data_IF_878109640233
#
_entry.id   IF_878109640233
#
_cell.length_a   1.000
_cell.length_b   1.000
_cell.length_c   1.000
_cell.angle_alpha   90.00
_cell.angle_beta   90.00
_cell.angle_gamma   90.00
#
_symmetry.space_group_name_H-M   'P 1'
#
loop_
_entity.id
_entity.type
_entity.pdbx_description
1 polymer ?
#
# COMPACT_ATOMS: atom_id res chain seq x y z
N UNK A 1 -26.38 57.83 -35.19
CA UNK A 1 -25.73 56.58 -35.73
C UNK A 1 -26.88 55.76 -34.99
N UNK A 2 -27.40 55.27 -36.90
CA UNK A 2 -29.02 54.63 -36.58
C UNK A 2 -28.41 53.23 -36.23
N UNK A 3 -29.13 52.60 -35.24
CA UNK A 3 -28.87 51.10 -34.51
C UNK A 3 -29.43 50.19 -35.59
N UNK A 4 -28.83 49.54 -36.41
CA UNK A 4 -29.12 47.98 -37.26
C UNK A 4 -30.24 47.05 -36.03
N UNK A 5 -31.19 46.88 -36.45
CA UNK A 5 -31.84 45.70 -35.95
C UNK A 5 -32.36 44.59 -37.30
N UNK A 6 -32.39 43.21 -36.61
CA UNK A 6 -32.38 42.14 -37.52
C UNK A 6 -33.78 41.90 -37.90
N UNK A 7 -33.62 41.58 -39.18
CA UNK A 7 -35.08 40.92 -39.73
C UNK A 7 -35.91 40.17 -38.82
N UNK A 8 -37.72 39.89 -39.16
CA UNK A 8 -38.41 39.79 -38.01
C UNK A 8 -38.06 37.84 -38.54
N UNK A 9 -37.05 37.22 -39.42
CA UNK A 9 -37.16 36.31 -40.01
C UNK A 9 -35.36 35.80 -39.06
N UNK A 10 -35.15 36.42 -38.61
CA UNK A 10 -34.10 36.22 -37.81
C UNK A 10 -32.44 36.45 -38.79
N UNK A 11 -32.93 36.75 -39.87
CA UNK A 11 -31.75 36.74 -40.85
C UNK A 11 -31.13 38.53 -40.78
N UNK A 12 -29.87 38.34 -41.14
CA UNK A 12 -29.38 40.27 -40.93
C UNK A 12 -28.76 40.10 -42.35
N UNK A 13 -29.41 41.57 -42.51
CA UNK A 13 -29.20 42.03 -44.57
C UNK A 13 -27.67 41.62 -44.83
N UNK A 14 -26.79 42.26 -44.08
CA UNK A 14 -24.98 42.29 -44.24
C UNK A 14 -24.32 41.81 -43.77
N UNK A 15 -22.74 41.25 -43.98
CA UNK A 15 -22.24 40.78 -42.72
C UNK A 15 -21.68 42.02 -41.52
N UNK A 16 -21.64 43.33 -42.31
CA UNK A 16 -21.18 43.98 -41.49
C UNK A 16 -22.08 44.64 -40.19
N UNK A 17 -23.23 44.55 -40.53
CA UNK A 17 -24.55 45.23 -39.04
C UNK A 17 -24.24 43.67 -38.39
N UNK A 18 -24.10 42.48 -38.51
CA UNK A 18 -24.07 41.10 -37.75
C UNK A 18 -22.52 41.49 -36.74
N UNK A 19 -21.49 41.74 -37.65
CA UNK A 19 -20.55 42.25 -36.51
C UNK A 19 -20.68 43.49 -35.87
N UNK A 20 -21.38 44.20 -36.25
CA UNK A 20 -21.37 45.89 -34.90
C UNK A 20 -22.56 45.17 -33.69
N UNK A 21 -23.56 44.12 -34.56
CA UNK A 21 -24.29 43.88 -32.97
C UNK A 21 -23.70 42.54 -31.73
N UNK A 22 -22.22 41.25 -32.91
CA UNK A 22 -21.68 41.04 -32.26
C UNK A 22 -20.44 41.42 -31.23
N UNK A 23 -20.24 42.83 -31.54
CA UNK A 23 -18.92 43.81 -30.81
C UNK A 23 -19.67 43.99 -29.89
N UNK A 24 -20.94 44.10 -29.18
CA UNK A 24 -21.75 44.72 -28.16
C UNK A 24 -22.00 43.29 -27.71
N UNK A 25 -22.28 42.36 -27.87
CA UNK A 25 -22.59 41.00 -27.18
C UNK A 25 -21.65 40.01 -26.44
N UNK A 26 -20.25 40.29 -27.15
CA UNK A 26 -19.30 40.12 -26.56
C UNK A 26 -18.43 40.26 -24.88
N UNK A 27 -19.58 40.10 -24.15
CA UNK A 27 -19.67 40.15 -23.14
C UNK A 27 -20.04 38.51 -21.82
N UNK A 28 -20.68 37.82 -22.38
CA UNK A 28 -20.40 36.79 -22.22
C UNK A 28 -19.92 35.06 -22.84
N UNK A 29 -18.86 34.21 -21.88
CA UNK A 29 -18.48 32.65 -22.41
C UNK A 29 -17.25 32.89 -23.33
N UNK A 30 -16.07 32.22 -22.96
CA UNK A 30 -15.38 32.64 -23.69
C UNK A 30 -14.57 31.20 -24.98
N UNK A 31 -13.48 31.27 -25.07
CA UNK A 31 -13.11 30.53 -26.38
C UNK A 31 -13.22 30.46 -27.84
N UNK A 32 -12.37 30.74 -28.47
CA UNK A 32 -11.58 29.45 -29.05
C UNK A 32 -10.61 30.24 -30.35
N UNK A 33 -9.37 29.59 -30.04
CA UNK A 33 -8.33 29.24 -31.64
C UNK A 33 -7.77 30.11 -32.12
N UNK A 34 -6.06 30.35 -31.71
CA UNK A 34 -4.90 29.81 -32.67
C UNK A 34 -4.95 30.80 -33.62
N UNK A 35 -3.94 31.08 -33.96
CA UNK A 35 -2.75 31.02 -34.74
C UNK A 35 -1.55 31.88 -34.49
N UNK A 36 -0.54 31.37 -34.11
CA UNK A 36 1.33 31.93 -34.43
C UNK A 36 2.17 32.34 -33.49
N UNK A 37 2.95 31.36 -32.73
CA UNK A 37 3.92 31.90 -32.25
C UNK A 37 4.44 32.46 -31.54
N UNK A 38 4.71 32.55 -29.50
CA UNK A 38 6.14 32.05 -29.53
C UNK A 38 5.58 31.79 -27.62
N UNK A 39 6.49 30.82 -26.94
CA UNK A 39 6.76 31.34 -25.41
C UNK A 39 5.69 32.02 -24.90
N UNK A 40 4.98 31.28 -23.46
CA UNK A 40 5.06 31.95 -22.41
C UNK A 40 3.96 31.35 -21.39
N UNK A 41 4.24 29.96 -20.53
CA UNK A 41 3.29 29.80 -19.51
C UNK A 41 2.43 30.89 -18.89
N UNK A 42 0.95 30.76 -19.13
CA UNK A 42 0.34 31.71 -18.17
C UNK A 42 -1.42 30.76 -17.83
N UNK A 43 -1.66 30.35 -17.07
CA UNK A 43 -2.68 30.72 -15.30
C UNK A 43 -4.21 30.11 -15.82
N UNK A 44 -4.59 29.69 -15.59
CA UNK A 44 -6.05 29.38 -15.18
C UNK A 44 -6.00 29.75 -14.18
N UNK A 45 -7.25 30.70 -13.83
CA UNK A 45 -7.65 31.14 -12.48
C UNK A 45 -8.42 30.30 -11.58
N UNK A 46 -7.86 29.93 -10.17
CA UNK A 46 -8.41 29.20 -9.05
C UNK A 46 -9.21 29.80 -8.11
N UNK A 47 -10.57 30.64 -8.88
CA UNK A 47 -10.80 31.67 -7.82
C UNK A 47 -12.00 30.67 -7.21
N UNK A 48 -11.23 29.47 -5.95
CA UNK A 48 -12.50 28.58 -4.93
C UNK A 48 -11.75 29.75 -3.47
N UNK A 49 -12.75 29.40 -2.57
CA UNK A 49 -12.63 30.24 -1.53
C UNK A 49 -11.76 29.80 -1.01
N UNK A 50 -10.17 29.18 -1.16
CA UNK A 50 -8.76 29.65 -0.64
C UNK A 50 -7.91 30.15 -1.60
N UNK A 51 -8.00 31.16 -2.19
CA UNK A 51 -7.64 31.71 -3.31
C UNK A 51 -7.01 32.89 -2.70
N UNK A 52 -7.25 33.39 -1.27
CA UNK A 52 -7.08 34.43 -0.60
C UNK A 52 -6.20 34.12 0.57
N UNK A 53 -6.05 32.55 0.88
CA UNK A 53 -4.73 31.86 1.67
C UNK A 53 -3.38 32.33 1.10
N UNK A 54 -3.41 32.53 -0.21
CA UNK A 54 -1.95 32.50 -0.54
C UNK A 54 -1.60 33.69 -1.32
N UNK A 55 -2.12 35.14 -0.67
CA UNK A 55 -1.77 36.24 -1.88
C UNK A 55 -0.95 36.65 -0.91
N UNK A 56 -0.41 36.45 -0.12
CA UNK A 56 0.83 36.88 0.83
C UNK A 56 2.18 36.33 0.62
N UNK A 57 2.45 36.40 -0.18
CA UNK A 57 4.02 35.38 -0.98
C UNK A 57 4.80 35.87 -1.77
N UNK A 58 5.44 36.75 -1.30
CA UNK A 58 6.09 38.07 -2.36
C UNK A 58 6.88 36.56 -3.74
N UNK A 59 6.92 37.03 -4.52
CA UNK A 59 7.79 36.48 -5.75
C UNK A 59 9.12 35.97 -5.27
N UNK A 60 9.36 34.36 -5.72
CA UNK A 60 10.33 33.73 -4.95
C UNK A 60 11.31 34.68 -5.80
N UNK A 61 12.75 34.68 -5.52
CA UNK A 61 14.03 35.05 -6.45
C UNK A 61 14.25 34.30 -7.30
N UNK A 62 14.64 34.15 -8.45
CA UNK A 62 15.40 33.94 -9.53
C UNK A 62 16.56 33.43 -9.18
N UNK A 63 16.78 32.36 -8.19
CA UNK A 63 18.05 31.50 -7.43
C UNK A 63 18.30 30.35 -8.52
N UNK A 64 19.63 31.17 -9.64
CA UNK A 64 19.97 30.24 -10.38
C UNK A 64 20.66 29.39 -9.20
N UNK A 65 19.95 28.31 -8.93
CA UNK A 65 20.83 27.46 -8.25
C UNK A 65 22.46 26.86 -9.09
N UNK A 66 23.44 26.67 -8.51
CA UNK A 66 24.41 26.38 -9.09
C UNK A 66 24.50 25.07 -9.79
N UNK A 67 24.95 24.60 -10.90
CA UNK A 67 24.73 23.04 -11.60
C UNK A 67 25.30 22.35 -10.30
N UNK A 68 24.84 21.83 -9.34
CA UNK A 68 25.09 21.07 -8.29
C UNK A 68 25.22 19.82 -9.64
N UNK A 69 26.63 19.53 -9.64
CA UNK A 69 26.90 18.00 -9.97
C UNK A 69 26.67 17.00 -8.85
N UNK A 70 25.82 16.68 -8.44
CA UNK A 70 24.84 15.97 -7.13
C UNK A 70 25.58 14.55 -8.25
N UNK A 71 26.88 13.53 -7.28
CA UNK A 71 27.10 12.65 -7.55
C UNK A 71 26.33 11.67 -7.96
N UNK A 72 26.52 10.61 -8.55
CA UNK A 72 25.44 9.67 -8.97
C UNK A 72 25.78 8.56 -7.99
N UNK A 73 24.60 8.65 -6.95
CA UNK A 73 24.71 7.56 -5.49
C UNK A 73 23.07 6.51 -5.35
N UNK A 74 23.43 6.03 -6.77
CA UNK A 74 22.24 4.64 -6.81
C UNK A 74 22.71 3.67 -6.03
N UNK A 75 24.20 3.56 -6.20
CA UNK A 75 24.88 2.04 -5.58
C UNK A 75 24.68 1.91 -4.01
N UNK A 76 24.62 3.42 -3.37
CA UNK A 76 24.68 2.51 -1.92
C UNK A 76 23.17 1.37 -1.69
N UNK A 77 21.83 2.03 -2.18
CA UNK A 77 20.80 0.80 -2.09
C UNK A 77 21.18 -0.29 -2.51
N UNK A 78 21.70 -0.57 -3.89
CA UNK A 78 22.31 -1.52 -4.40
C UNK A 78 23.19 -2.16 -3.90
N UNK A 79 23.95 -1.80 -3.22
CA UNK A 79 25.00 -2.47 -1.87
C UNK A 79 24.27 -3.13 -1.23
N UNK A 80 23.49 -2.39 -0.39
CA UNK A 80 22.59 -2.80 0.44
C UNK A 80 21.55 -3.81 -0.01
N UNK A 81 21.24 -4.04 -0.52
CA UNK A 81 20.32 -4.81 -1.10
C UNK A 81 20.92 -6.21 -1.67
N UNK A 82 22.15 -5.78 -2.14
CA UNK A 82 23.11 -7.12 -2.53
C UNK A 82 23.71 -7.40 -1.21
N UNK A 83 24.34 -6.95 -0.11
CA UNK A 83 24.92 -7.31 1.09
C UNK A 83 23.69 -8.16 1.96
N UNK A 84 22.22 -7.35 1.74
CA UNK A 84 21.16 -8.32 2.45
C UNK A 84 20.75 -9.17 2.16
N UNK A 85 20.33 -9.41 0.62
CA UNK A 85 20.56 -11.07 0.33
C UNK A 85 21.40 -11.54 0.71
N UNK A 86 22.97 -11.08 0.37
CA UNK A 86 24.04 -12.25 0.60
C UNK A 86 23.98 -12.47 2.10
N UNK A 87 23.00 -12.42 2.68
CA UNK A 87 23.47 -12.51 4.55
C UNK A 87 24.21 -11.09 5.62
N UNK A 88 25.07 -10.41 4.73
CA UNK A 88 25.87 -9.41 5.62
C UNK A 88 25.02 -8.27 6.48
N UNK A 89 24.28 -8.42 7.02
CA UNK A 89 23.28 -7.80 7.60
C UNK A 89 23.87 -6.75 8.04
N UNK A 90 25.29 -6.99 8.92
CA UNK A 90 26.04 -5.68 9.40
C UNK A 90 26.38 -4.17 8.48
N UNK A 91 27.11 -5.26 7.40
CA UNK A 91 26.88 -4.28 5.51
C UNK A 91 26.03 -3.62 5.33
N UNK A 92 24.55 -4.44 5.22
CA UNK A 92 23.33 -3.84 4.78
C UNK A 92 23.03 -2.69 5.74
N UNK A 93 23.46 -3.08 6.71
CA UNK A 93 22.33 -1.91 7.89
C UNK A 93 23.31 -0.52 7.38
N UNK A 94 24.81 -0.56 7.56
CA UNK A 94 25.83 0.74 7.32
C UNK A 94 25.12 1.25 5.99
N UNK A 95 24.70 0.59 4.38
CA UNK A 95 24.42 1.18 3.18
C UNK A 95 22.70 1.43 3.28
N UNK A 96 21.90 0.92 3.94
CA UNK A 96 20.63 1.44 3.76
C UNK A 96 20.57 2.45 4.96
N UNK A 97 21.21 2.72 5.94
CA UNK A 97 21.36 4.09 6.80
C UNK A 97 21.63 5.37 5.96
N UNK A 98 22.99 5.01 5.32
CA UNK A 98 23.42 6.28 4.00
C UNK A 98 22.30 6.57 3.25
N UNK A 99 21.73 5.50 2.40
CA UNK A 99 20.63 5.56 1.64
C UNK A 99 19.82 6.36 2.60
N UNK A 100 19.04 5.90 3.41
CA UNK A 100 18.01 6.81 4.47
C UNK A 100 18.50 7.99 4.81
N UNK A 101 19.72 8.34 4.74
CA UNK A 101 19.85 9.72 5.16
C UNK A 101 20.16 10.90 3.92
N UNK A 102 19.91 10.25 3.05
CA UNK A 102 19.25 10.53 1.48
C UNK A 102 18.01 10.57 0.97
N UNK A 103 17.11 9.98 1.73
CA UNK A 103 15.76 10.20 2.07
C UNK A 103 15.22 9.17 1.13
N UNK A 104 15.63 8.18 1.11
CA UNK A 104 15.14 7.03 -0.19
C UNK A 104 14.58 6.07 0.90
N UNK A 105 13.26 6.08 0.42
CA UNK A 105 12.23 5.40 1.29
C UNK A 105 12.21 4.12 1.21
N UNK A 106 12.97 2.93 0.28
CA UNK A 106 12.91 2.13 0.10
C UNK A 106 13.92 1.13 1.05
N UNK A 107 15.38 2.16 1.39
CA UNK A 107 16.09 2.20 2.56
C UNK A 107 15.62 1.69 3.71
N UNK A 108 14.63 3.34 4.24
CA UNK A 108 14.00 3.07 4.98
C UNK A 108 12.75 2.06 5.54
N UNK A 109 12.30 1.43 4.76
CA UNK A 109 11.62 0.83 4.79
C UNK A 109 11.88 -0.67 5.06
N UNK A 110 13.73 -0.91 4.85
CA UNK A 110 14.38 -2.34 4.87
C UNK A 110 14.55 -2.02 6.45
N UNK A 111 15.34 -0.62 6.84
CA UNK A 111 15.81 -0.44 8.34
C UNK A 111 14.12 -0.49 9.13
N UNK A 112 13.09 -0.01 8.70
CA UNK A 112 12.12 -1.05 9.64
C UNK A 112 12.32 -1.91 9.70
N UNK A 113 11.88 -2.99 8.67
CA UNK A 113 12.13 -4.44 8.65
C UNK A 113 13.20 -4.91 9.49
N UNK A 114 14.37 -4.56 9.41
CA UNK A 114 15.33 -5.25 9.91
C UNK A 114 15.14 -4.93 11.42
N UNK A 115 14.84 -3.60 12.11
CA UNK A 115 14.58 -3.36 13.55
C UNK A 115 13.38 -4.00 13.76
N UNK A 116 12.56 -4.64 12.90
CA UNK A 116 11.01 -4.96 13.61
C UNK A 116 11.45 -6.16 13.44
N UNK A 117 12.52 -7.48 12.83
CA UNK A 117 13.21 -8.74 12.97
C UNK A 117 14.04 -8.97 14.29
N UNK A 118 14.72 -7.90 14.17
CA UNK A 118 16.35 -8.26 14.76
C UNK A 118 17.37 -8.23 14.02
N UNK A 119 17.22 -8.20 12.30
CA UNK A 119 17.86 -8.49 11.55
C UNK A 119 19.29 -7.68 11.28
N UNK A 120 20.45 -8.30 12.07
CA UNK A 120 21.62 -7.50 11.90
C UNK A 120 21.34 -6.23 13.13
N UNK A 121 20.47 -6.16 13.50
CA UNK A 121 20.28 -5.19 14.87
C UNK A 121 19.49 -5.83 15.78
N UNK A 122 19.87 -5.27 16.73
CA UNK A 122 19.03 -5.23 18.17
C UNK A 122 17.36 -5.06 17.76
N UNK A 123 16.54 -6.08 17.67
CA UNK A 123 15.26 -6.10 17.85
C UNK A 123 14.87 -4.50 18.05
N UNK A 124 14.13 -3.15 17.80
CA UNK A 124 13.05 -2.20 18.18
C UNK A 124 11.83 -1.91 17.53
N UNK A 125 11.18 -2.07 18.44
CA UNK A 125 9.62 -1.93 17.39
C UNK A 125 9.77 -0.30 17.59
N UNK A 126 10.57 0.71 18.26
CA UNK A 126 10.28 1.65 18.59
C UNK A 126 11.03 2.57 17.04
N UNK A 127 11.99 2.07 16.89
CA UNK A 127 13.38 2.54 15.93
C UNK A 127 12.29 2.26 14.57
N UNK A 128 11.73 0.60 14.74
CA UNK A 128 11.07 0.36 13.21
C UNK A 128 9.92 1.38 12.58
N UNK A 129 9.14 1.55 13.79
CA UNK A 129 7.70 2.48 14.00
C UNK A 129 8.36 4.16 13.27
N UNK A 130 9.45 4.35 13.44
CA UNK A 130 10.18 5.92 13.48
C UNK A 130 10.43 5.57 11.63
N UNK A 131 10.95 4.62 11.39
CA UNK A 131 11.15 4.09 10.04
C UNK A 131 9.68 3.76 9.17
N UNK A 132 8.90 3.29 9.73
CA UNK A 132 7.78 3.01 8.47
C UNK A 132 7.10 4.22 8.85
N UNK A 133 7.09 5.03 9.72
CA UNK A 133 6.43 6.43 9.58
C UNK A 133 6.96 7.58 9.23
N UNK A 134 8.38 7.38 8.25
CA UNK A 134 8.74 8.30 7.72
C UNK A 134 8.18 7.90 6.39
N UNK A 135 8.26 6.47 6.34
CA UNK A 135 7.76 5.63 4.49
C UNK A 135 6.32 6.38 4.92
N UNK A 136 5.66 6.58 5.35
CA UNK A 136 4.05 6.64 5.46
C UNK A 136 4.22 7.75 5.15
N UNK A 137 4.78 8.91 5.47
CA UNK A 137 4.45 10.69 5.52
C UNK A 137 4.99 10.54 3.76
N UNK A 138 5.33 10.07 2.51
CA UNK A 138 5.60 10.33 1.39
C UNK A 138 4.46 9.52 0.80
N UNK A 139 3.58 8.60 1.57
CA UNK A 139 2.09 8.12 1.05
C UNK A 139 1.24 9.30 -0.30
N UNK A 140 1.08 8.97 -1.21
CA UNK A 140 0.42 9.66 -2.64
C UNK A 140 -0.74 8.81 -2.63
N UNK A 141 -2.18 8.93 -2.53
CA UNK A 141 -2.77 8.02 -2.76
C UNK A 141 -3.17 7.87 -4.58
N UNK A 142 -2.68 8.89 -5.28
CA UNK A 142 -2.72 8.60 -6.91
C UNK A 142 -1.40 8.31 -7.42
N UNK A 143 -0.57 7.74 -6.34
CA UNK A 143 0.97 7.36 -6.71
C UNK A 143 1.12 6.55 -8.05
N UNK A 144 1.39 6.27 -8.91
CA UNK A 144 1.50 5.28 -10.51
C UNK A 144 2.75 4.82 -10.42
N UNK A 145 3.82 4.58 -9.67
CA UNK A 145 4.44 3.70 -9.16
C UNK A 145 3.96 2.73 -8.55
N UNK A 146 3.64 1.61 -8.75
CA UNK A 146 3.25 0.75 -7.77
C UNK A 146 4.28 -0.05 -7.36
N UNK A 147 5.58 -0.04 -6.99
CA UNK A 147 7.05 -0.41 -6.46
C UNK A 147 6.86 0.91 -5.05
N UNK A 148 6.42 2.14 -5.39
CA UNK A 148 6.45 2.75 -4.44
C UNK A 148 5.33 2.91 -3.63
N UNK A 149 3.98 2.88 -4.13
CA UNK A 149 2.54 2.12 -3.37
C UNK A 149 3.01 1.18 -2.95
N UNK A 150 3.52 0.01 -2.92
CA UNK A 150 3.32 -1.06 -2.17
C UNK A 150 4.29 -1.20 -1.34
N UNK A 151 5.21 -0.46 -0.79
CA UNK A 151 6.13 0.12 0.13
C UNK A 151 5.02 0.60 0.69
N UNK A 152 4.98 1.83 0.38
CA UNK A 152 4.18 3.02 1.70
C UNK A 152 3.15 2.20 2.25
N UNK A 153 1.96 1.05 1.46
CA UNK A 153 0.97 0.88 1.88
C UNK A 153 1.11 -0.81 3.01
N UNK A 154 2.29 -1.26 2.87
CA UNK A 154 2.96 -1.96 3.80
C UNK A 154 3.68 -1.10 5.12
N UNK A 155 4.13 -0.17 5.14
CA UNK A 155 4.47 0.44 6.09
C UNK A 155 3.47 1.26 7.01
N UNK A 156 1.81 1.67 6.13
CA UNK A 156 1.13 1.87 6.76
C UNK A 156 0.43 0.65 7.53
N UNK A 157 0.43 -0.61 7.16
CA UNK A 157 0.16 -2.13 7.35
C UNK A 157 0.72 -2.20 8.83
N UNK A 158 1.88 -2.02 8.76
CA UNK A 158 3.43 -1.72 10.19
C UNK A 158 3.01 -0.98 11.02
N UNK A 159 2.27 0.60 10.38
CA UNK A 159 1.89 1.27 11.69
C UNK A 159 0.81 0.99 12.21
N UNK A 160 -0.29 0.33 11.91
CA UNK A 160 -1.49 0.23 12.18
C UNK A 160 -0.98 -1.25 12.74
N UNK A 161 -0.15 -2.07 12.67
CA UNK A 161 0.19 -3.37 13.93
C UNK A 161 1.02 -2.85 15.13
N UNK A 162 1.73 -1.69 15.10
CA UNK A 162 2.03 -1.29 15.93
C UNK A 162 1.03 0.14 16.87
N UNK A 163 0.20 0.54 16.38
CA UNK A 163 -0.79 1.48 16.82
C UNK A 163 -2.08 0.67 17.74
N UNK A 164 -2.05 -0.64 16.93
CA UNK A 164 -2.91 -1.60 18.00
C UNK A 164 -2.26 -2.02 18.90
N UNK A 165 -1.46 -2.65 18.91
CA UNK A 165 -0.72 -3.02 20.38
C UNK A 165 -0.13 -1.66 21.30
N UNK A 166 0.08 -0.97 20.77
CA UNK A 166 1.20 0.26 21.18
C UNK A 166 2.34 -0.33 21.36
N UNK A 167 3.30 0.90 21.88
CA UNK A 167 4.79 0.76 21.63
C UNK A 167 5.30 1.64 23.07
N UNK A 168 5.62 0.84 24.30
CA UNK A 168 5.67 1.30 25.61
C UNK A 168 6.92 2.25 25.77
N UNK A 169 8.09 1.64 24.63
CA UNK A 169 9.38 2.73 24.69
C UNK A 169 9.47 3.78 23.96
N UNK A 170 8.53 3.76 22.60
CA UNK A 170 7.95 5.22 22.13
C UNK A 170 6.99 6.13 22.60
N UNK A 171 6.48 5.81 23.79
CA UNK A 171 4.94 5.72 24.43
C UNK A 171 4.32 6.06 23.43
N UNK A 172 4.13 5.35 22.59
CA UNK A 172 2.85 5.10 21.32
C UNK A 172 1.68 4.48 21.71
N UNK A 173 0.93 4.88 22.55
CA UNK A 173 -0.91 4.04 22.97
C UNK A 173 -1.44 3.74 22.17
N UNK A 174 -1.61 2.20 22.56
CA UNK A 174 -2.57 1.36 21.98
C UNK A 174 -4.03 2.12 21.34
N UNK A 175 -4.28 1.86 20.36
CA UNK A 175 -5.52 2.01 19.26
C UNK A 175 -6.22 1.43 18.68
N UNK A 176 -6.56 -0.13 19.15
CA UNK A 176 -7.20 -0.60 18.08
C UNK A 176 -8.71 -0.20 16.70
N UNK A 177 -9.49 0.70 17.89
CA UNK A 177 -10.35 1.24 16.75
C UNK A 177 -9.55 2.07 15.66
N UNK A 178 -8.00 2.72 16.22
CA UNK A 178 -7.36 3.48 14.74
C UNK A 178 -7.37 2.50 14.05
N UNK A 179 -6.12 1.27 14.46
CA UNK A 179 -5.69 0.30 13.56
C UNK A 179 -7.00 -0.55 12.52
N UNK A 180 -7.87 -1.16 13.50
CA UNK A 180 -9.02 -1.13 12.57
C UNK A 180 -9.57 -0.81 11.10
N UNK A 181 -9.71 0.55 11.33
CA UNK A 181 -10.08 1.90 10.52
C UNK A 181 -8.90 2.03 9.67
N UNK A 182 -7.67 2.11 9.65
CA UNK A 182 -6.75 1.73 8.49
C UNK A 182 -6.49 0.19 8.15
N UNK A 183 -6.77 -0.52 8.47
CA UNK A 183 -7.05 -2.08 7.79
C UNK A 183 -7.87 -1.78 7.28
N UNK A 184 -8.99 -1.81 7.33
CA UNK A 184 -10.09 -1.16 6.13
C UNK A 184 -9.88 -0.52 5.25
N UNK A 185 -8.98 0.62 5.21
CA UNK A 185 -8.69 1.70 3.78
C UNK A 185 -7.99 0.47 3.52
N UNK A 186 -6.88 -0.24 4.04
CA UNK A 186 -6.03 -0.79 3.67
C UNK A 186 -6.22 -1.83 2.80
N UNK A 187 -7.20 -2.32 3.23
CA UNK A 187 -7.88 -3.80 2.92
C UNK A 187 -8.87 -3.65 1.79
N UNK A 188 -9.39 -2.96 1.73
CA UNK A 188 -10.48 -2.12 0.15
C UNK A 188 -10.26 -1.46 -0.76
N UNK A 189 -8.87 -0.56 -0.53
CA UNK A 189 -8.18 0.33 -1.50
C UNK A 189 -7.25 -0.77 -1.89
N UNK A 190 -6.36 -1.38 -1.90
CA UNK A 190 -5.35 -2.11 -2.25
C UNK A 190 -5.63 -3.33 -2.06
N UNK A 191 -6.31 -4.07 -1.05
CA UNK A 191 -6.27 -5.55 -1.10
C UNK A 191 -5.10 -5.74 -0.18
N UNK A 192 -4.84 -5.29 0.43
CA UNK A 192 -2.85 -5.88 1.09
C UNK A 192 -3.51 -6.67 2.29
N UNK A 193 -2.94 -7.75 1.63
CA UNK A 193 -3.06 -9.40 2.78
C UNK A 193 -2.91 -9.01 4.04
N UNK A 194 -2.12 -9.01 4.77
CA UNK A 194 -1.85 -8.42 6.22
C UNK A 194 -2.41 -7.54 6.86
N UNK A 195 -3.14 -6.63 6.18
CA UNK A 195 -4.62 -5.41 6.50
C UNK A 195 -6.09 -6.76 6.18
N UNK A 196 -6.37 -7.23 5.44
CA UNK A 196 -7.30 -8.00 5.20
C UNK A 196 -7.23 -9.29 6.54
N UNK A 197 -5.96 -10.03 6.99
CA UNK A 197 -5.95 -10.67 7.80
C UNK A 197 -5.83 -10.12 9.09
N UNK A 198 -5.38 -8.90 9.68
CA UNK A 198 -5.32 -8.49 10.83
C UNK A 198 -7.27 -7.85 11.04
N UNK A 199 -7.56 -7.32 10.13
CA UNK A 199 -8.78 -6.57 9.89
C UNK A 199 -9.89 -8.11 10.33
N UNK A 200 -9.74 -9.31 9.74
CA UNK A 200 -10.13 -11.00 9.47
C UNK A 200 -10.17 -11.31 11.74
N UNK A 201 -8.95 -11.21 12.09
CA UNK A 201 -8.94 -11.08 13.42
C UNK A 201 -9.21 -10.20 14.43
N UNK A 202 -9.36 -8.90 13.68
CA UNK A 202 -9.93 -8.32 14.85
C UNK A 202 -11.83 -8.11 14.90
N UNK A 203 -12.38 -8.53 13.79
CA UNK A 203 -13.70 -8.86 13.71
C UNK A 203 -13.92 -10.19 14.34
N UNK A 204 -13.01 -11.07 14.66
CA UNK A 204 -13.76 -12.53 15.21
C UNK A 204 -13.23 -11.84 16.71
N UNK A 205 -12.68 -11.19 17.20
CA UNK A 205 -12.15 -10.96 18.60
C UNK A 205 -13.05 -9.66 19.14
N UNK A 206 -13.96 -9.20 18.16
CA UNK A 206 -14.31 -7.42 18.74
C UNK A 206 -13.20 -7.03 18.83
N UNK A 207 -11.93 -6.77 18.81
CA UNK A 207 -10.86 -5.68 19.11
C UNK A 207 -10.67 -4.57 18.10
N UNK A 208 -10.98 -3.33 19.27
CA UNK A 208 -11.38 -2.06 18.30
C UNK A 208 -12.74 -1.68 17.27
N UNK A 209 -13.24 -2.85 17.41
CA UNK A 209 -14.56 -2.79 16.36
C UNK A 209 -15.60 -4.11 17.11
N UNK A 210 -17.04 -3.97 16.82
CA UNK A 210 -17.90 -4.73 17.12
C UNK A 210 -17.72 -6.15 16.53
N UNK A 211 -17.38 -7.22 17.46
CA UNK A 211 -17.44 -8.86 16.52
C UNK A 211 -18.39 -9.30 16.04
N UNK A 212 -17.42 -9.47 14.78
CA UNK A 212 -18.55 -9.95 13.64
C UNK A 212 -17.50 -11.37 12.82
N UNK A 213 -17.39 -12.44 13.99
CA UNK A 213 -16.85 -13.38 13.45
C UNK A 213 -16.62 -14.01 11.78
N UNK A 214 -18.10 -13.59 11.01
CA UNK A 214 -18.67 -14.11 9.84
C UNK A 214 -17.42 -13.15 8.90
N UNK A 215 -17.74 -12.05 9.16
CA UNK A 215 -16.83 -11.03 8.45
C UNK A 215 -15.57 -11.25 8.39
N UNK A 216 -15.27 -11.60 9.83
CA UNK A 216 -14.00 -12.13 9.82
C UNK A 216 -12.95 -13.10 9.52
N UNK A 217 -13.99 -14.15 9.34
CA UNK A 217 -13.53 -15.11 8.08
C UNK A 217 -13.75 -14.85 6.70
N UNK A 218 -14.63 -14.08 6.24
CA UNK A 218 -14.20 -13.88 5.09
C UNK A 218 -13.33 -12.94 4.74
N UNK A 219 -12.63 -11.91 5.07
CA UNK A 219 -11.72 -11.26 5.37
C UNK A 219 -10.26 -12.23 5.31
N UNK A 220 -10.09 -13.40 6.25
CA UNK A 220 -9.56 -14.24 6.83
C UNK A 220 -9.14 -14.66 5.18
N UNK A 221 -9.97 -15.46 4.56
CA UNK A 221 -10.43 -16.58 3.38
C UNK A 221 -9.69 -15.59 2.13
N UNK A 222 -10.16 -14.25 2.08
CA UNK A 222 -9.24 -13.21 1.00
C UNK A 222 -7.99 -13.25 0.91
N UNK A 223 -7.43 -12.82 2.52
CA UNK A 223 -6.19 -12.76 2.84
C UNK A 223 -5.30 -14.20 2.65
N UNK A 224 -5.64 -14.88 2.50
CA UNK A 224 -5.39 -16.80 2.39
C UNK A 224 -5.39 -16.87 0.49
N UNK A 225 -6.32 -16.52 -0.04
CA UNK A 225 -6.31 -16.73 -1.92
C UNK A 225 -5.13 -15.78 -2.20
N UNK A 226 -4.40 -14.89 -1.20
CA UNK A 226 -3.42 -14.26 -1.94
C UNK A 226 -2.04 -15.13 -0.89
N UNK A 227 -1.91 -15.92 -0.50
CA UNK A 227 -1.01 -16.73 -0.08
C UNK A 227 -0.21 -16.11 1.32
N UNK A 228 -1.34 -15.13 1.67
CA UNK A 228 -0.92 -14.82 3.37
C UNK A 228 -0.64 -15.89 4.35
N UNK A 229 0.61 -16.31 4.46
CA UNK A 229 1.20 -17.49 5.36
C UNK A 229 0.21 -17.49 6.99
N UNK A 230 0.01 -16.31 7.55
CA UNK A 230 -0.29 -16.32 8.40
C UNK A 230 -1.96 -15.92 8.82
N UNK A 231 -2.80 -15.96 7.68
CA UNK A 231 -4.00 -15.80 7.55
C UNK A 231 -4.12 -17.69 7.08
N UNK A 232 -3.53 -18.35 6.51
CA UNK A 232 -3.89 -19.74 6.27
C UNK A 232 -3.34 -20.44 7.45
N UNK A 233 -2.31 -20.00 8.24
CA UNK A 233 -2.31 -20.57 9.50
C UNK A 233 -3.28 -20.49 10.54
N UNK A 234 -3.85 -19.02 10.61
CA UNK A 234 -5.21 -18.84 11.16
C UNK A 234 -6.23 -19.36 10.71
N UNK A 235 -6.46 -20.04 9.50
CA UNK A 235 -7.81 -20.99 9.04
C UNK A 235 -7.76 -22.38 9.82
N UNK A 236 -5.83 -22.34 9.58
CA UNK A 236 -5.80 -23.87 10.07
C UNK A 236 -6.32 -24.08 11.33
N UNK A 237 -5.88 -23.64 12.33
CA UNK A 237 -5.93 -23.19 13.83
C UNK A 237 -7.78 -23.11 14.16
N UNK A 238 -8.40 -22.52 13.21
CA UNK A 238 -9.78 -22.55 13.01
C UNK A 238 -10.47 -23.61 13.49
N UNK A 239 -10.26 -24.39 11.81
CA UNK A 239 -10.59 -25.85 11.83
C UNK A 239 -10.30 -26.96 12.89
N UNK A 240 -8.55 -26.67 13.77
CA UNK A 240 -8.35 -27.57 14.28
C UNK A 240 -9.03 -27.27 15.98
N UNK A 241 -9.21 -26.28 16.02
CA UNK A 241 -10.09 -25.97 17.35
C UNK A 241 -11.85 -26.60 17.54
N UNK A 242 -11.90 -26.18 16.35
CA UNK A 242 -13.67 -26.47 15.89
C UNK A 242 -14.78 -25.13 16.66
N UNK A 243 -13.83 -24.03 17.15
CA UNK A 243 -14.95 -22.92 18.19
C UNK A 243 -15.75 -22.43 17.11
N UNK A 244 -15.30 -21.93 16.00
CA UNK A 244 -15.76 -21.12 15.25
C UNK A 244 -16.37 -21.44 14.22
N UNK A 245 -15.63 -22.29 13.64
CA UNK A 245 -16.28 -23.66 12.22
C UNK A 245 -16.34 -24.86 12.91
N UNK A 246 -17.01 -25.54 12.32
CA UNK A 246 -16.82 -27.52 12.21
C UNK A 246 -15.44 -27.58 12.77
N UNK A 247 -14.99 -28.40 13.73
CA UNK A 247 -14.00 -29.06 13.53
C UNK A 247 -13.96 -30.19 12.19
N UNK A 248 -12.29 -30.11 11.73
CA UNK A 248 -11.95 -30.96 10.52
C UNK A 248 -10.51 -30.79 10.19
N UNK A 249 -10.06 -31.87 10.68
CA UNK A 249 -8.18 -32.13 11.11
C UNK A 249 -8.15 -32.26 9.95
N UNK A 250 -8.26 -32.70 8.93
CA UNK A 250 -7.81 -33.01 7.43
C UNK A 250 -7.67 -31.62 6.85
N UNK A 251 -8.87 -30.66 7.09
CA UNK A 251 -8.22 -28.75 6.65
C UNK A 251 -7.60 -28.40 7.36
N UNK A 252 -7.64 -28.43 8.88
CA UNK A 252 -6.74 -28.08 9.67
C UNK A 252 -4.66 -28.15 8.62
N UNK A 253 -4.97 -29.29 9.08
CA UNK A 253 -3.50 -30.01 8.53
C UNK A 253 -3.08 -29.35 7.08
N UNK A 254 -4.18 -29.29 5.90
CA UNK A 254 -4.00 -28.72 4.44
C UNK A 254 -3.56 -27.31 4.75
N UNK A 255 -4.67 -26.64 5.62
CA UNK A 255 -3.69 -25.14 5.67
C UNK A 255 -2.43 -24.25 6.08
N UNK A 256 -2.39 -25.36 7.53
CA UNK A 256 -0.96 -25.45 7.48
C UNK A 256 -0.21 -25.93 6.44
N UNK A 257 -0.35 -26.68 5.63
CA UNK A 257 0.84 -27.22 4.75
C UNK A 257 0.86 -25.98 3.46
N UNK A 258 0.00 -25.23 3.81
CA UNK A 258 -0.71 -24.51 2.36
C UNK A 258 0.58 -22.95 2.89
N UNK A 259 -0.06 -22.67 4.58
CA UNK A 259 0.50 -21.63 5.07
C UNK A 259 2.30 -22.04 5.17
N UNK A 260 2.83 -23.29 5.35
CA UNK A 260 4.32 -23.30 5.57
C UNK A 260 4.85 -22.97 4.04
N UNK A 261 4.17 -23.52 2.87
CA UNK A 261 4.44 -23.19 1.52
C UNK A 261 4.33 -22.16 1.04
N UNK A 262 3.98 -20.97 1.88
CA UNK A 262 3.63 -19.54 1.66
C UNK A 262 4.52 -18.62 2.48
N UNK A 263 5.35 -19.50 4.01
CA UNK A 263 5.68 -18.80 4.95
C UNK A 263 7.47 -18.43 4.49
N UNK A 264 7.46 -17.37 5.38
CA UNK A 264 9.34 -17.36 5.24
C UNK A 264 9.91 -17.48 6.47
N UNK A 265 10.42 -18.89 6.89
CA UNK A 265 11.10 -19.48 8.05
C UNK A 265 11.31 -18.51 8.79
N UNK A 266 11.80 -16.50 8.50
CA UNK A 266 12.64 -15.95 9.03
C UNK A 266 11.67 -15.15 9.95
N UNK A 267 10.62 -14.71 9.10
CA UNK A 267 9.54 -14.32 9.41
C UNK A 267 8.24 -14.99 10.59
N UNK A 268 8.07 -16.22 10.05
CA UNK A 268 7.28 -17.00 10.85
C UNK A 268 7.41 -18.34 11.05
N UNK A 269 8.80 -18.79 11.96
CA UNK A 269 8.98 -19.93 12.13
C UNK A 269 8.20 -20.67 12.83
N UNK A 270 7.03 -20.16 13.81
CA UNK A 270 6.46 -21.25 14.68
C UNK A 270 5.78 -21.57 13.51
N UNK A 271 4.68 -21.15 12.17
CA UNK A 271 3.76 -22.14 11.18
C UNK A 271 4.50 -23.58 10.62
N UNK A 272 6.01 -23.33 11.05
CA UNK A 272 6.51 -24.71 10.12
C UNK A 272 6.69 -25.89 11.75
N UNK A 273 6.82 -25.02 12.48
CA UNK A 273 7.38 -25.72 13.60
C UNK A 273 5.31 -26.68 14.03
N UNK A 274 4.55 -25.69 13.89
CA UNK A 274 2.91 -25.92 14.05
C UNK A 274 2.56 -26.53 12.99
N UNK A 275 3.00 -26.75 11.76
CA UNK A 275 2.59 -27.96 10.76
C UNK A 275 3.32 -29.25 10.97
N UNK A 276 4.24 -29.00 11.31
CA UNK A 276 5.06 -30.47 11.86
C UNK A 276 4.22 -31.03 12.69
N UNK A 277 3.70 -30.43 13.61
CA UNK A 277 2.88 -31.12 14.91
C UNK A 277 1.88 -31.43 14.69
N UNK A 278 1.02 -30.88 13.74
CA UNK A 278 -0.19 -31.43 13.10
C UNK A 278 -0.29 -32.46 12.09
N UNK A 279 0.62 -32.28 11.19
CA UNK A 279 0.97 -33.50 10.80
C UNK A 279 1.06 -34.52 11.42
N UNK A 280 2.10 -34.74 12.36
CA UNK A 280 2.66 -36.13 13.29
C UNK A 280 1.44 -36.52 13.86
N UNK A 281 0.40 -35.67 14.42
CA UNK A 281 -1.05 -35.99 15.24
C UNK A 281 -2.36 -36.66 14.35
N UNK A 282 -1.97 -36.80 12.77
CA UNK A 282 -3.01 -36.94 11.93
C UNK A 282 -2.60 -38.53 11.30
N UNK A 283 -3.53 -39.36 11.37
CA UNK A 283 -3.25 -40.36 10.09
C UNK A 283 -2.77 -40.48 8.89
N UNK A 284 -2.04 -41.76 8.47
CA UNK A 284 -2.12 -41.39 6.72
C UNK A 284 -2.87 -40.86 5.90
N UNK A 285 -4.30 -41.13 6.24
CA UNK A 285 -5.08 -41.27 5.21
C UNK A 285 -5.47 -39.67 5.21
N UNK A 286 -5.62 -39.32 6.30
CA UNK A 286 -5.79 -37.37 6.98
C UNK A 286 -5.36 -37.00 6.25
N UNK A 287 -3.50 -37.34 5.97
CA UNK A 287 -2.34 -36.54 5.27
C UNK A 287 -2.41 -36.71 3.98
N UNK A 288 -2.88 -37.89 3.28
CA UNK A 288 -2.95 -37.97 1.81
C UNK A 288 -4.29 -36.98 1.50
N UNK A 289 -5.43 -37.02 2.00
CA UNK A 289 -6.53 -36.20 1.84
C UNK A 289 -6.15 -34.58 1.96
N UNK A 290 -5.24 -34.20 2.97
CA UNK A 290 -5.02 -32.82 3.04
C UNK A 290 -4.27 -32.49 1.80
N UNK A 291 -3.10 -33.21 1.72
CA UNK A 291 -2.60 -32.93 0.47
C UNK A 291 -3.42 -32.61 -0.89
N UNK A 292 -3.68 -34.07 -0.94
CA UNK A 292 -4.93 -33.65 -2.81
C UNK A 292 -5.89 -32.36 -2.23
N UNK A 293 -6.29 -31.82 -0.75
CA UNK A 293 -7.05 -30.22 -1.17
C UNK A 293 -6.37 -29.24 -1.09
N UNK A 294 -4.81 -29.73 -1.05
CA UNK A 294 -3.78 -28.45 -0.66
C UNK A 294 -3.42 -28.36 -2.43
N UNK A 295 -3.24 -29.35 -3.18
CA UNK A 295 -2.90 -29.27 -4.36
C UNK A 295 -4.14 -28.56 -5.52
N UNK A 296 -5.17 -28.52 -4.67
CA UNK A 296 -6.45 -28.15 -5.88
C UNK A 296 -6.63 -26.75 -5.32
N UNK A 297 -6.40 -26.52 -3.92
CA UNK A 297 -6.15 -25.08 -3.41
C UNK A 297 -5.14 -24.34 -4.24
N UNK A 298 -3.48 -24.85 -4.36
CA UNK A 298 -2.21 -24.46 -5.13
C UNK A 298 -2.78 -23.94 -6.57
N UNK A 299 -3.41 -24.70 -7.04
CA UNK A 299 -3.98 -24.94 -8.62
C UNK A 299 -5.04 -23.66 -9.26
N UNK A 300 -5.35 -23.04 -7.95
CA UNK A 300 -6.88 -22.06 -7.80
C UNK A 300 -5.94 -20.77 -7.49
N UNK A 301 -4.77 -20.50 -6.58
CA UNK A 301 -4.24 -19.72 -6.07
C UNK A 301 -2.99 -20.34 -5.91
N UNK A 302 -2.42 -20.11 -7.00
CA UNK A 302 -0.62 -19.86 -6.73
C UNK A 302 0.66 -19.36 -5.66
N UNK A 303 0.99 -19.89 -5.26
CA UNK A 303 2.34 -18.94 -5.33
C UNK A 303 2.84 -17.89 -5.93
N UNK A 304 3.02 -16.61 -5.78
CA UNK A 304 3.49 -15.23 -7.41
C UNK A 304 4.48 -16.04 -7.45
N UNK A 305 5.01 -16.28 -8.92
CA UNK A 305 6.53 -16.99 -9.60
C UNK A 305 6.29 -18.42 -9.67
N UNK A 306 5.35 -19.32 -9.20
CA UNK A 306 5.31 -20.89 -9.50
C UNK A 306 4.96 -21.02 -10.86
N UNK A 307 4.42 -20.02 -11.82
CA UNK A 307 4.31 -20.33 -13.11
C UNK A 307 5.26 -20.05 -14.24
N UNK A 308 6.79 -19.73 -13.64
CA UNK A 308 7.80 -19.70 -14.72
C UNK A 308 8.69 -20.95 -14.47
N UNK A 309 7.74 -22.25 -13.51
CA UNK A 309 8.94 -23.57 -13.29
C UNK A 309 8.37 -25.11 -13.75
N UNK A 310 6.67 -24.28 -14.84
CA UNK A 310 6.37 -25.62 -15.16
C UNK A 310 5.84 -25.35 -16.71
N UNK A 311 6.90 -24.65 -17.57
CA UNK A 311 6.50 -24.59 -18.96
C UNK A 311 8.02 -24.11 -19.40
N UNK A 312 8.48 -24.83 -19.28
CA UNK A 312 9.84 -25.75 -20.04
C UNK A 312 9.73 -27.39 -20.50
#
# INVERSE_FOLDING_TARGET
MVLATPAPDGTWRNVRDLFAWLRMSMILVGVWFVCAQPVAAGAADDSGPLADFYSYLPAAPEIRLPEINIPFWTDDLKKAQKAYRGGKYGRALKYFRRASDDGNIVADWYLGHMYRIGRGVKKSDAMAYSYYSRVAETYEPDERDQNRLRITVDAMVRIADYRRTGIAEASVKASPSWAARTYFKLATAYGHPAAQYALGEMNIRGEGVKANPQQGLKWLIAAARKRYAPAEAYLGELYWEGKLVRRDRTRAVMWYMLARDSARPEENPEIYDRALQLEANVSQDERIEAEARARVWDGQYPIDGSRSASAD
#
